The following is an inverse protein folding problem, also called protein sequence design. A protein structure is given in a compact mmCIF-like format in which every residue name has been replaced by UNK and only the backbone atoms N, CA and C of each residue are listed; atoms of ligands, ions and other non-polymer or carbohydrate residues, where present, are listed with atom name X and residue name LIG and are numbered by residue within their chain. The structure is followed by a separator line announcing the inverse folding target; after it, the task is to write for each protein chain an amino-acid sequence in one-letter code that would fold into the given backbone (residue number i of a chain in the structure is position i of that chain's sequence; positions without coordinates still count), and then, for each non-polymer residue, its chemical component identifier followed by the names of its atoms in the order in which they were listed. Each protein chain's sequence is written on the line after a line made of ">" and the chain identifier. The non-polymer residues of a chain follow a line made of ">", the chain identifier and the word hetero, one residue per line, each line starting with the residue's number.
data_IF_059326367549
#
_entry.id   IF_059326367549
#
_cell.length_a   1.000
_cell.length_b   1.000
_cell.length_c   1.000
_cell.angle_alpha   90.00
_cell.angle_beta   90.00
_cell.angle_gamma   90.00
#
_symmetry.space_group_name_H-M   'P 1'
#
loop_
_entity.id
_entity.type
_entity.pdbx_description
1 polymer ?
#
# COMPACT_ATOMS: atom_id res chain seq x y z
N UNK A 1 9.53 20.17 7.00
CA UNK A 1 8.19 19.26 7.59
C UNK A 1 7.47 19.41 6.36
N UNK A 2 7.66 18.46 5.77
CA UNK A 2 6.58 17.61 4.64
C UNK A 2 5.23 16.55 5.82
N UNK A 3 4.25 17.03 6.40
CA UNK A 3 3.28 16.83 6.89
C UNK A 3 2.63 15.73 5.79
N UNK A 4 3.05 14.74 5.34
CA UNK A 4 2.58 13.28 4.82
C UNK A 4 1.10 13.14 5.63
N UNK A 5 0.16 13.17 4.87
CA UNK A 5 -0.91 13.21 5.53
C UNK A 5 -1.39 12.00 4.72
N UNK A 6 -1.09 10.45 5.35
CA UNK A 6 -0.73 9.27 4.68
C UNK A 6 -2.66 9.35 4.38
N UNK A 7 -3.76 9.31 3.22
CA UNK A 7 -4.53 8.79 3.13
C UNK A 7 -4.47 7.00 3.46
N UNK A 8 -5.40 6.86 4.14
CA UNK A 8 -5.98 5.18 4.35
C UNK A 8 -6.15 5.00 3.04
N UNK A 9 -5.10 3.98 2.56
CA UNK A 9 -5.00 3.23 1.51
C UNK A 9 -6.42 2.58 1.30
N UNK A 10 -7.00 2.24 1.95
CA UNK A 10 -8.37 1.76 1.98
C UNK A 10 -9.63 2.51 1.70
N UNK A 11 -9.35 3.88 1.63
CA UNK A 11 -10.55 4.63 1.14
C UNK A 11 -10.67 4.75 -0.22
N UNK A 12 -9.96 3.93 -0.63
CA UNK A 12 -10.24 3.78 -2.87
C UNK A 12 -10.28 2.56 -2.79
N UNK A 13 -10.64 2.04 -3.80
CA UNK A 13 -10.61 0.69 -4.64
C UNK A 13 -8.93 0.88 -5.30
N UNK A 14 -8.73 -0.90 -5.24
CA UNK A 14 -6.92 -0.91 -5.95
C UNK A 14 -7.54 -0.24 -7.45
N UNK A 15 -8.43 -0.49 -8.14
CA UNK A 15 -9.11 0.06 -9.53
C UNK A 15 -8.55 1.83 -9.39
N UNK A 16 -9.59 2.42 -8.58
CA UNK A 16 -9.50 4.06 -8.14
C UNK A 16 -7.73 4.43 -8.25
N UNK A 17 -7.26 3.76 -7.53
CA UNK A 17 -5.44 4.58 -7.17
C UNK A 17 -4.82 4.20 -8.21
N UNK A 18 -4.78 2.83 -9.32
CA UNK A 18 -4.08 2.78 -10.39
C UNK A 18 -4.78 3.63 -11.89
N UNK A 19 -5.96 4.19 -11.51
CA UNK A 19 -6.13 5.13 -12.16
C UNK A 19 -5.92 6.31 -12.48
N UNK A 20 -5.74 6.69 -10.57
CA UNK A 20 -5.27 7.85 -10.59
C UNK A 20 -3.62 7.75 -10.76
N UNK A 21 -2.79 6.97 -10.27
CA UNK A 21 -1.20 6.63 -10.99
C UNK A 21 -1.50 6.79 -12.61
N UNK A 22 -2.36 5.80 -13.35
CA UNK A 22 -1.87 6.33 -14.57
C UNK A 22 -2.18 7.92 -14.99
N UNK A 23 -2.98 8.45 -14.23
CA UNK A 23 -3.42 9.95 -14.65
C UNK A 23 -2.46 10.66 -14.22
N UNK A 24 -1.48 10.42 -13.07
CA UNK A 24 -0.61 11.30 -12.57
C UNK A 24 0.83 10.84 -14.07
N UNK A 25 1.21 9.94 -14.25
CA UNK A 25 2.03 9.88 -14.70
C UNK A 25 2.19 10.37 -16.82
N UNK A 26 0.37 10.36 -17.18
CA UNK A 26 -0.02 11.24 -18.48
C UNK A 26 0.12 12.55 -18.26
N UNK A 27 0.45 13.25 -17.12
CA UNK A 27 0.54 15.08 -17.01
C UNK A 27 2.39 14.77 -16.49
N UNK A 28 2.85 13.72 -16.46
CA UNK A 28 4.94 13.80 -16.66
C UNK A 28 4.89 13.57 -14.99
N UNK A 29 4.14 13.78 -13.93
CA UNK A 29 4.56 13.58 -12.63
C UNK A 29 5.92 12.45 -12.37
N UNK A 30 6.73 12.59 -11.88
CA UNK A 30 8.00 11.80 -11.56
C UNK A 30 7.44 11.30 -10.45
N UNK A 31 8.77 9.47 -10.38
CA UNK A 31 8.32 8.66 -9.33
C UNK A 31 8.58 9.63 -7.65
N UNK A 32 9.32 10.76 -7.88
CA UNK A 32 9.45 10.94 -6.40
C UNK A 32 8.78 11.99 -6.19
N UNK A 33 7.25 12.13 -7.03
CA UNK A 33 6.22 13.25 -7.12
C UNK A 33 5.28 12.58 -5.72
N UNK A 34 4.83 13.54 -4.68
CA UNK A 34 4.20 12.87 -3.22
C UNK A 34 2.93 11.90 -3.69
N UNK A 35 3.18 12.84 -4.61
CA UNK A 35 0.83 11.73 -5.02
C UNK A 35 1.26 10.42 -5.76
N UNK A 36 2.47 10.09 -6.19
CA UNK A 36 2.80 8.68 -6.82
C UNK A 36 3.22 8.04 -5.83
N UNK A 37 4.30 8.50 -4.82
CA UNK A 37 4.15 7.95 -3.90
C UNK A 37 3.43 7.08 -3.02
N UNK A 38 2.31 7.94 -2.88
CA UNK A 38 0.77 7.48 -2.39
C UNK A 38 0.33 6.25 -3.03
N UNK A 39 0.13 6.96 -4.08
CA UNK A 39 -0.75 5.74 -5.05
C UNK A 39 -0.06 4.17 -4.97
N UNK A 40 1.15 4.76 -4.81
CA UNK A 40 2.52 3.48 -5.17
C UNK A 40 1.92 2.34 -4.09
N UNK A 41 2.12 3.25 -2.70
CA UNK A 41 2.23 2.82 -1.15
C UNK A 41 0.18 2.25 -1.28
N UNK A 42 -0.40 2.48 -1.18
CA UNK A 42 -1.74 2.00 -1.53
C UNK A 42 -2.00 0.76 -2.37
N UNK A 43 -1.39 1.06 -3.45
CA UNK A 43 -1.47 -0.37 -4.66
C UNK A 43 -0.74 -1.53 -3.65
N UNK A 44 0.13 -0.64 -3.15
CA UNK A 44 1.12 -2.20 -2.21
C UNK A 44 0.24 -2.46 -1.22
N UNK A 45 -0.53 -1.74 -0.18
CA UNK A 45 -1.23 -2.15 0.68
C UNK A 45 -2.49 -3.06 -0.01
N UNK A 46 -3.22 -2.74 -0.90
CA UNK A 46 -4.02 -3.61 -1.92
C UNK A 46 -3.66 -4.99 -2.42
N UNK A 47 -2.13 -5.38 -2.65
CA UNK A 47 -1.58 -6.51 -2.94
C UNK A 47 -1.27 -7.39 -1.50
N UNK A 48 -0.81 -6.78 -0.74
CA UNK A 48 -0.80 -7.61 0.28
C UNK A 48 -2.43 -8.04 0.80
N UNK A 49 -3.08 -7.22 0.91
CA UNK A 49 -4.35 -7.38 1.47
C UNK A 49 -5.20 -8.65 1.23
N UNK A 50 -5.06 -8.45 -0.35
CA UNK A 50 -5.60 -9.75 -1.56
C UNK A 50 -4.53 -11.28 -0.95
N UNK A 51 -3.49 -11.15 -0.81
CA UNK A 51 -2.40 -11.89 0.05
C UNK A 51 -2.79 -12.77 1.67
N UNK A 52 -2.96 -11.91 2.31
CA UNK A 52 -3.65 -11.92 3.29
C UNK A 52 -5.11 -13.16 3.46
N UNK A 53 -5.99 -11.92 2.20
CA UNK A 53 -7.49 -12.64 2.49
C UNK A 53 -7.59 -14.15 1.71
N UNK A 54 -6.34 -14.49 1.18
CA UNK A 54 -6.54 -16.09 0.59
C UNK A 54 -5.59 -16.80 1.67
N UNK A 55 -4.90 -16.71 2.74
CA UNK A 55 -5.08 -17.26 3.52
C UNK A 55 -5.96 -17.28 4.88
N UNK A 56 -6.91 -16.46 4.77
CA UNK A 56 -7.74 -16.26 6.01
C UNK A 56 -8.15 -17.68 6.57
N UNK A 57 -8.01 -17.90 7.78
CA UNK A 57 -8.45 -19.55 8.43
C UNK A 57 -7.09 -20.39 7.90
N UNK A 58 -5.93 -20.19 7.41
CA UNK A 58 -4.93 -21.14 7.78
C UNK A 58 -3.67 -20.57 8.54
N UNK A 59 -3.54 -19.28 8.44
CA UNK A 59 -2.75 -18.78 9.70
C UNK A 59 -3.34 -19.02 11.36
N UNK A 60 -2.90 -19.89 11.85
CA UNK A 60 -2.14 -19.84 13.27
C UNK A 60 -1.80 -18.33 14.24
N UNK A 61 -1.83 -18.18 15.33
CA UNK A 61 -2.00 -16.72 15.98
C UNK A 61 -0.17 -16.18 15.73
N UNK A 62 0.74 -17.35 16.10
CA UNK A 62 2.09 -17.23 15.97
C UNK A 62 2.56 -16.59 14.73
N UNK A 63 2.10 -17.38 13.10
CA UNK A 63 2.38 -16.68 11.96
C UNK A 63 1.86 -15.25 12.00
N UNK A 64 0.78 -15.18 12.42
CA UNK A 64 0.29 -13.78 12.50
C UNK A 64 1.47 -12.46 12.81
N UNK A 65 1.71 -13.03 14.45
CA UNK A 65 2.68 -12.18 15.06
C UNK A 65 4.36 -11.87 14.01
N UNK A 66 4.57 -13.01 13.55
CA UNK A 66 5.72 -13.30 12.49
C UNK A 66 5.58 -12.02 11.43
N UNK A 67 4.09 -11.94 10.79
CA UNK A 67 4.20 -11.76 9.94
C UNK A 67 4.21 -10.16 9.85
N UNK A 68 3.18 -9.72 11.23
CA UNK A 68 2.96 -8.18 11.14
C UNK A 68 4.94 -7.62 11.56
N UNK A 69 5.30 -8.47 12.36
CA UNK A 69 6.60 -8.03 12.54
C UNK A 69 7.64 -7.80 11.57
N UNK A 70 7.83 -8.74 10.46
CA UNK A 70 7.96 -8.33 9.44
C UNK A 70 7.57 -6.61 8.47
N UNK A 71 6.62 -6.66 8.59
CA UNK A 71 6.09 -5.69 7.51
C UNK A 71 6.49 -4.85 8.79
N UNK A 72 6.45 -4.82 9.82
CA UNK A 72 7.01 -3.57 10.41
C UNK A 72 8.42 -2.93 10.18
N UNK A 73 9.52 -4.10 10.29
CA UNK A 73 10.62 -3.67 9.99
C UNK A 73 10.24 -3.49 8.38
N UNK A 74 9.75 -3.79 7.41
CA UNK A 74 9.80 -3.76 6.22
C UNK A 74 9.96 -2.54 6.13
N UNK A 75 8.67 -1.21 6.49
CA UNK A 75 8.44 -0.33 6.45
C UNK A 75 8.87 0.79 6.93
N UNK A 76 10.11 0.62 8.14
CA UNK A 76 10.84 1.49 8.51
C UNK A 76 12.60 1.32 7.79
N UNK A 77 12.72 0.56 6.95
CA UNK A 77 13.48 0.54 5.88
C UNK A 77 13.61 1.85 4.75
#
# INVERSE_FOLDING_TARGET
>A
MTSSTVTDPASRSAASWSGRLAYLYSRGRGDDDPDVIECREALAYWRISRAVDAEAGHLGRPGVDRLVSQLRGAAAR
#
